data_IF_437901329212
#
_entry.id   IF_437901329212
#
_cell.length_a   1.000
_cell.length_b   1.000
_cell.length_c   1.000
_cell.angle_alpha   90.00
_cell.angle_beta   90.00
_cell.angle_gamma   90.00
#
_symmetry.space_group_name_H-M   'P 1'
#
loop_
_entity.id
_entity.type
_entity.pdbx_description
1 polymer ?
#
# COMPACT_ATOMS: atom_id res chain seq x y z
N UNK A 1 -32.33 -9.04 -6.97
CA UNK A 1 -31.52 -7.98 -6.70
C UNK A 1 -30.99 -8.41 -5.28
N UNK A 2 -30.25 -9.11 -5.14
CA UNK A 2 -29.59 -9.24 -3.51
C UNK A 2 -29.22 -8.21 -2.92
N UNK A 3 -29.79 -7.96 -1.69
CA UNK A 3 -29.69 -6.99 -0.96
C UNK A 3 -28.42 -6.46 -0.43
N UNK A 4 -28.09 -4.96 -0.68
CA UNK A 4 -26.21 -4.84 -0.28
C UNK A 4 -26.13 -4.79 1.70
N UNK A 5 -25.71 -5.85 1.36
CA UNK A 5 -25.35 -5.75 3.10
C UNK A 5 -24.74 -4.53 3.96
N UNK A 6 -25.28 -4.43 4.84
CA UNK A 6 -24.80 -3.33 5.64
C UNK A 6 -23.25 -3.38 6.02
N UNK A 7 -22.91 -2.12 6.73
CA UNK A 7 -21.63 -2.07 6.94
C UNK A 7 -21.13 -2.65 8.24
N UNK A 8 -22.23 -3.30 9.10
CA UNK A 8 -22.12 -4.08 10.07
C UNK A 8 -21.92 -5.52 9.73
N UNK A 9 -22.81 -5.92 8.97
CA UNK A 9 -22.68 -7.36 8.29
C UNK A 9 -21.19 -7.63 7.66
N UNK A 10 -21.09 -7.22 6.81
CA UNK A 10 -19.55 -6.32 5.90
C UNK A 10 -18.66 -7.01 6.91
N UNK A 11 -18.95 -6.41 8.03
CA UNK A 11 -17.60 -6.20 9.73
C UNK A 11 -17.96 -7.91 10.41
N UNK A 12 -19.33 -8.48 10.37
CA UNK A 12 -19.45 -9.77 11.52
C UNK A 12 -18.76 -10.34 10.65
N UNK A 13 -19.07 -10.66 9.14
CA UNK A 13 -18.26 -11.81 8.16
C UNK A 13 -16.92 -11.80 7.93
N UNK A 14 -16.52 -10.65 8.12
CA UNK A 14 -15.02 -10.46 7.95
C UNK A 14 -14.49 -10.97 9.23
N UNK A 15 -15.21 -10.54 10.08
CA UNK A 15 -14.62 -11.20 11.55
C UNK A 15 -14.83 -12.52 11.35
N UNK A 16 -15.47 -13.69 11.28
CA UNK A 16 -16.01 -14.76 10.71
C UNK A 16 -14.58 -15.22 9.94
N UNK A 17 -14.14 -14.59 8.92
CA UNK A 17 -13.10 -14.83 8.13
C UNK A 17 -11.90 -15.17 8.65
N UNK A 18 -11.04 -13.74 9.20
CA UNK A 18 -10.35 -13.30 9.59
C UNK A 18 -10.04 -14.56 10.96
N UNK A 19 -10.82 -14.85 11.71
CA UNK A 19 -11.18 -15.70 12.84
C UNK A 19 -10.65 -17.18 12.37
N UNK A 20 -11.08 -17.83 11.16
CA UNK A 20 -10.83 -18.70 10.34
C UNK A 20 -9.50 -18.71 9.62
N UNK A 21 -8.93 -17.59 9.25
CA UNK A 21 -7.35 -17.37 8.88
C UNK A 21 -6.58 -17.96 9.98
N UNK A 22 -6.55 -17.07 10.96
CA UNK A 22 -5.80 -17.34 12.32
C UNK A 22 -5.81 -18.95 12.98
N UNK A 23 -6.97 -19.11 13.01
CA UNK A 23 -6.96 -20.77 13.18
C UNK A 23 -6.21 -22.02 12.48
N UNK A 24 -5.53 -21.16 10.96
CA UNK A 24 -4.87 -22.20 10.53
C UNK A 24 -5.12 -22.21 8.94
N UNK A 25 -4.49 -23.06 8.20
CA UNK A 25 -4.44 -23.30 6.80
C UNK A 25 -6.31 -23.18 6.32
N UNK A 26 -6.63 -22.26 5.71
CA UNK A 26 -8.01 -23.15 4.99
C UNK A 26 -7.97 -23.89 3.97
N UNK A 27 -8.60 -24.52 3.97
CA UNK A 27 -9.37 -25.69 3.02
C UNK A 27 -9.89 -25.30 1.88
N UNK A 28 -9.20 -25.70 0.88
CA UNK A 28 -9.52 -25.22 -0.47
C UNK A 28 -10.38 -24.87 -1.40
N UNK A 29 -11.76 -25.74 -0.62
CA UNK A 29 -12.87 -24.99 -1.05
C UNK A 29 -13.28 -23.70 0.01
N UNK A 30 -12.70 -23.63 1.17
CA UNK A 30 -12.96 -22.18 1.74
C UNK A 30 -12.17 -21.33 1.05
N UNK A 31 -11.09 -21.17 0.73
CA UNK A 31 -10.36 -20.58 0.21
C UNK A 31 -11.09 -20.33 -1.43
N UNK A 32 -11.73 -20.65 -2.39
CA UNK A 32 -12.50 -20.31 -2.75
C UNK A 32 -13.23 -19.58 -2.87
N UNK A 33 -14.15 -19.58 -2.01
CA UNK A 33 -15.47 -19.19 -1.18
C UNK A 33 -15.27 -17.62 -0.59
N UNK A 34 -13.78 -17.43 0.39
CA UNK A 34 -13.27 -16.35 0.55
C UNK A 34 -13.13 -15.46 -0.84
N UNK A 35 -12.34 -15.75 -1.74
CA UNK A 35 -12.22 -15.46 -3.15
C UNK A 35 -13.89 -14.63 -3.92
N UNK A 36 -14.21 -15.14 -3.86
CA UNK A 36 -15.79 -14.98 -4.22
C UNK A 36 -16.02 -14.04 -3.20
N UNK A 37 -16.32 -13.86 -2.17
CA UNK A 37 -16.78 -13.12 -0.88
C UNK A 37 -15.86 -12.03 -1.32
N UNK A 38 -14.58 -11.64 -1.11
CA UNK A 38 -13.78 -10.75 -1.52
C UNK A 38 -14.24 -10.00 -2.80
N UNK A 39 -14.14 -10.84 -3.54
CA UNK A 39 -14.86 -10.49 -4.53
C UNK A 39 -15.99 -9.46 -5.23
N UNK A 40 -17.04 -9.55 -4.04
CA UNK A 40 -17.87 -9.64 -4.56
C UNK A 40 -18.24 -7.96 -4.16
N UNK A 41 -17.80 -7.59 -3.24
CA UNK A 41 -17.56 -5.73 -2.71
C UNK A 41 -16.20 -5.22 -2.53
N UNK A 42 -15.97 -4.46 -2.51
CA UNK A 42 -14.15 -3.08 -2.57
C UNK A 42 -14.43 -3.55 -0.98
N UNK A 43 -15.26 -3.20 -0.01
CA UNK A 43 -15.59 -2.89 1.49
C UNK A 43 -15.29 -4.01 2.23
N UNK A 44 -15.67 -5.89 1.13
CA UNK A 44 -15.16 -6.80 2.15
C UNK A 44 -13.50 -6.90 2.42
N UNK A 45 -12.45 -6.43 1.66
CA UNK A 45 -11.19 -6.71 1.99
C UNK A 45 -10.65 -5.62 3.08
N UNK A 46 -11.23 -4.13 2.88
CA UNK A 46 -11.00 -3.55 4.02
C UNK A 46 -11.74 -4.06 5.58
N UNK A 47 -12.53 -4.45 5.60
CA UNK A 47 -13.45 -5.45 6.65
C UNK A 47 -12.34 -6.30 6.77
N UNK A 48 -11.91 -6.94 6.18
CA UNK A 48 -11.53 -8.71 6.37
C UNK A 48 -9.99 -8.16 7.34
N UNK A 49 -8.99 -7.06 6.35
CA UNK A 49 -8.21 -6.71 6.91
C UNK A 49 -8.00 -5.84 8.40
N UNK A 50 -9.22 -5.57 8.70
CA UNK A 50 -9.76 -4.80 9.86
C UNK A 50 -9.28 -6.07 11.17
N UNK A 51 -10.27 -6.70 10.81
CA UNK A 51 -10.60 -7.97 11.50
C UNK A 51 -9.21 -8.58 11.91
N UNK A 52 -8.78 -8.97 10.93
CA UNK A 52 -7.17 -9.61 11.25
C UNK A 52 -6.18 -8.76 12.13
N UNK A 53 -6.34 -7.53 11.83
CA UNK A 53 -5.60 -6.65 12.65
C UNK A 53 -5.70 -6.59 14.32
N UNK A 54 -7.21 -6.74 14.65
CA UNK A 54 -7.40 -7.26 16.09
C UNK A 54 -7.06 -8.67 16.82
N UNK A 55 -7.13 -9.29 15.58
CA UNK A 55 -6.59 -10.96 15.99
C UNK A 55 -4.79 -11.04 16.22
N UNK A 56 -4.31 -10.24 16.05
CA UNK A 56 -2.86 -10.37 16.25
C UNK A 56 -2.26 -9.84 18.02
N UNK A 57 -2.28 -11.09 18.47
CA UNK A 57 -1.92 -10.71 20.06
C UNK A 57 -1.06 -9.68 20.16
N UNK A 58 -1.06 -8.59 20.72
CA UNK A 58 -0.24 -7.36 21.11
C UNK A 58 0.89 -8.46 22.05
N UNK A 59 2.05 -8.33 20.96
CA UNK A 59 2.82 -8.42 21.49
C UNK A 59 3.55 -7.88 23.06
N UNK A 60 3.34 -8.40 24.20
CA UNK A 60 3.99 -7.89 25.06
C UNK A 60 5.42 -7.41 25.24
N UNK A 61 5.78 -6.14 25.14
CA UNK A 61 6.65 -5.62 25.20
C UNK A 61 7.70 -6.04 26.87
N UNK A 62 8.70 -7.03 26.40
CA UNK A 62 9.48 -7.72 27.18
C UNK A 62 9.62 -6.31 28.66
N UNK A 63 9.39 -6.64 29.57
CA UNK A 63 9.73 -6.82 31.45
C UNK A 63 9.99 -4.94 31.36
N UNK A 64 8.96 -4.13 31.42
CA UNK A 64 8.95 -2.92 32.10
C UNK A 64 8.97 -3.44 33.65
N UNK A 65 10.37 -3.09 34.25
CA UNK A 65 10.27 -3.13 35.70
C UNK A 65 9.78 -1.62 36.06
N UNK A 66 8.57 -2.27 36.90
CA UNK A 66 7.96 -1.31 37.87
C UNK A 66 8.20 -0.31 38.66
N UNK A 67 9.22 0.96 38.16
CA UNK A 67 9.55 1.94 39.35
C UNK A 67 8.85 1.93 40.48
N UNK A 68 8.45 2.17 41.27
CA UNK A 68 7.56 2.37 42.63
C UNK A 68 7.73 3.82 42.51
N UNK A 69 6.67 4.17 42.67
CA UNK A 69 6.57 5.66 42.57
C UNK A 69 7.26 6.20 44.50
N UNK A 70 8.51 6.84 44.36
CA UNK A 70 8.58 7.88 45.26
C UNK A 70 7.50 8.52 45.96
N UNK A 71 7.16 8.62 46.53
CA UNK A 71 5.96 9.92 47.16
C UNK A 71 6.89 10.85 47.39
N UNK A 72 6.99 12.14 47.52
CA UNK A 72 7.64 13.05 47.36
C UNK A 72 6.84 13.56 48.65
N UNK A 73 7.59 14.52 49.72
CA UNK A 73 7.28 15.40 51.28
C UNK A 73 6.09 16.34 50.50
N UNK A 74 4.71 15.99 51.81
CA UNK A 74 4.26 17.38 51.29
C UNK A 74 5.10 18.68 51.89
N UNK A 75 5.08 19.40 50.83
CA UNK A 75 5.76 21.16 50.98
C UNK A 75 4.29 21.63 50.62
N UNK A 76 3.69 22.67 51.08
CA UNK A 76 2.98 23.63 50.65
C UNK A 76 3.67 24.67 49.80
N UNK A 77 3.58 24.91 48.41
CA UNK A 77 3.41 26.03 47.81
C UNK A 77 2.52 26.61 47.09
N UNK A 78 1.85 27.66 47.53
CA UNK A 78 0.96 28.56 47.20
C UNK A 78 0.87 29.59 46.01
N UNK A 79 0.67 30.31 45.33
CA UNK A 79 1.18 30.40 44.18
C UNK A 79 2.23 30.70 43.38
N UNK A 80 1.87 30.06 41.77
CA UNK A 80 2.62 30.18 40.75
C UNK A 80 1.78 29.24 39.78
N UNK A 81 1.03 28.57 39.78
CA UNK A 81 0.51 27.74 38.88
C UNK A 81 -0.55 27.80 37.29
N UNK A 82 -0.48 29.12 37.49
CA UNK A 82 -1.70 29.27 35.85
C UNK A 82 -0.76 29.59 34.48
N UNK A 83 0.56 29.73 34.80
CA UNK A 83 0.91 29.68 33.38
C UNK A 83 0.78 28.50 33.09
N UNK A 84 1.76 27.27 33.89
CA UNK A 84 2.35 25.79 33.66
C UNK A 84 0.97 25.01 33.48
N UNK A 85 -0.27 25.23 33.59
CA UNK A 85 -1.65 24.21 34.18
C UNK A 85 -1.71 24.78 31.81
N UNK A 86 -1.49 26.08 31.80
CA UNK A 86 -2.48 26.59 30.47
C UNK A 86 -1.53 26.27 29.46
N UNK A 87 -0.17 25.49 29.61
CA UNK A 87 0.65 25.61 28.56
C UNK A 87 0.62 23.68 28.51
N UNK A 88 0.61 23.19 29.33
CA UNK A 88 -0.17 21.83 29.27
C UNK A 88 -1.42 21.11 28.76
N UNK A 89 -2.34 21.86 29.02
CA UNK A 89 -3.68 22.20 28.30
C UNK A 89 -3.80 22.44 26.50
N UNK A 90 -2.69 23.23 26.46
CA UNK A 90 -2.46 23.65 25.26
C UNK A 90 -2.06 22.54 24.48
N UNK A 91 -0.46 21.72 25.32
CA UNK A 91 -0.02 20.96 24.47
C UNK A 91 -1.28 19.61 24.56
N UNK A 92 -1.76 19.19 25.05
CA UNK A 92 -2.53 18.28 25.30
C UNK A 92 -3.59 18.21 24.70
N UNK A 93 -4.04 19.95 24.20
CA UNK A 93 -5.34 19.78 22.83
C UNK A 93 -4.29 19.99 21.94
N UNK A 94 -3.23 20.45 21.41
CA UNK A 94 -2.75 20.17 20.14
C UNK A 94 -2.31 18.56 19.95
N UNK A 95 -1.69 18.29 21.30
CA UNK A 95 -1.55 16.49 20.64
C UNK A 95 -2.87 15.74 20.36
N UNK A 96 -3.95 16.11 21.39
CA UNK A 96 -5.27 15.76 21.38
C UNK A 96 -5.83 15.84 19.38
N UNK A 97 -5.44 17.41 18.96
CA UNK A 97 -6.10 17.93 17.72
C UNK A 97 -4.89 16.73 17.01
N UNK A 98 -3.79 17.39 16.89
CA UNK A 98 -2.83 16.28 15.69
C UNK A 98 -3.59 14.71 15.70
N UNK A 99 -4.08 13.93 16.91
CA UNK A 99 -4.54 12.66 16.83
C UNK A 99 -6.12 12.61 15.87
N UNK A 100 -7.02 13.84 15.95
CA UNK A 100 -8.00 13.55 15.59
C UNK A 100 -8.01 14.07 14.08
N UNK A 101 -6.83 14.59 13.72
CA UNK A 101 -6.86 15.60 11.89
C UNK A 101 -5.73 14.37 11.35
N UNK A 102 -5.24 13.38 12.22
CA UNK A 102 -4.78 11.77 11.14
C UNK A 102 -3.51 12.23 10.77
N UNK A 103 -2.75 13.02 11.35
CA UNK A 103 -1.51 12.97 10.89
C UNK A 103 -0.41 12.11 11.47
N UNK A 104 0.08 11.30 10.01
CA UNK A 104 1.11 10.24 10.79
C UNK A 104 1.96 10.04 9.21
N UNK A 105 2.86 9.13 9.87
CA UNK A 105 3.82 9.14 9.01
C UNK A 105 3.89 7.48 8.68
N UNK A 106 3.73 6.86 7.85
CA UNK A 106 3.60 5.33 7.68
C UNK A 106 4.67 4.61 6.63
N UNK A 107 5.45 3.59 6.79
CA UNK A 107 6.83 3.24 6.21
C UNK A 107 6.55 1.58 5.82
N UNK A 108 6.72 1.09 5.22
CA UNK A 108 7.31 -0.23 4.43
C UNK A 108 8.80 -0.73 4.78
N UNK A 109 9.29 -1.56 4.75
CA UNK A 109 10.09 -2.43 5.03
C UNK A 109 10.61 -3.14 3.21
N UNK A 110 11.76 -3.50 3.26
CA UNK A 110 11.60 -4.53 1.35
C UNK A 110 11.05 -5.43 2.07
N UNK A 111 10.36 -6.13 0.68
CA UNK A 111 9.25 -7.31 1.07
C UNK A 111 8.46 -7.03 2.06
N UNK A 112 7.14 -5.96 3.00
CA UNK A 112 6.60 -5.79 3.35
C UNK A 112 5.17 -4.85 2.64
N UNK A 113 4.12 -5.17 2.93
CA UNK A 113 3.24 -5.21 2.68
C UNK A 113 2.21 -4.58 3.66
N UNK A 114 1.55 -3.21 3.74
CA UNK A 114 0.93 -2.67 4.83
C UNK A 114 -0.13 -1.74 4.63
N UNK A 115 -1.47 -2.43 5.49
CA UNK A 115 -2.62 -2.29 5.15
C UNK A 115 -2.90 -1.19 6.36
N UNK A 116 -2.98 0.09 6.12
CA UNK A 116 -3.30 1.28 7.05
C UNK A 116 -4.77 1.87 7.01
N UNK A 117 -5.94 1.64 7.78
CA UNK A 117 -7.31 2.00 7.64
C UNK A 117 -6.92 3.74 8.49
N UNK A 118 -7.16 4.73 7.51
CA UNK A 118 -7.90 6.31 8.04
C UNK A 118 -8.54 6.80 8.63
N UNK A 119 -8.46 7.85 9.13
CA UNK A 119 -9.42 8.26 10.50
C UNK A 119 -10.38 8.64 8.99
N UNK A 120 -10.61 9.04 7.87
CA UNK A 120 -11.58 9.62 7.32
C UNK A 120 -12.72 8.50 6.79
N UNK A 121 -12.09 7.20 7.03
CA UNK A 121 -12.69 5.89 6.39
C UNK A 121 -12.13 5.37 5.23
N UNK A 122 -10.86 5.74 4.34
CA UNK A 122 -10.20 5.71 3.85
C UNK A 122 -8.87 4.43 4.31
N UNK A 123 -8.79 3.91 3.12
CA UNK A 123 -7.81 2.83 3.94
C UNK A 123 -6.88 3.12 2.60
N UNK A 124 -5.62 2.70 2.97
CA UNK A 124 -3.83 2.69 2.00
C UNK A 124 -3.30 1.60 1.98
N UNK A 125 -3.18 0.75 1.29
CA UNK A 125 -2.04 -0.51 1.04
C UNK A 125 -0.97 0.31 0.32
N UNK A 126 0.16 0.28 1.60
CA UNK A 126 1.84 0.09 1.46
C UNK A 126 2.24 -0.85 0.33
N UNK A 127 3.21 -0.54 -0.43
CA UNK A 127 3.58 -2.01 -1.10
C UNK A 127 4.76 -1.83 -1.12
N UNK A 128 5.86 -2.70 -1.24
CA UNK A 128 7.33 -3.06 -0.62
C UNK A 128 8.10 -1.29 -0.42
N UNK A 129 8.98 -1.10 0.50
CA UNK A 129 9.48 -0.22 0.60
C UNK A 129 8.95 1.08 0.38
N UNK A 130 8.09 1.56 0.28
CA UNK A 130 7.03 2.50 0.64
C UNK A 130 6.90 3.55 1.90
N UNK A 131 6.60 4.62 1.60
CA UNK A 131 6.47 5.42 2.65
C UNK A 131 5.96 6.80 2.45
N UNK A 132 4.87 6.60 3.00
CA UNK A 132 3.98 8.16 3.00
C UNK A 132 3.60 8.97 4.37
N UNK A 133 3.29 10.33 4.01
CA UNK A 133 3.11 11.10 4.97
C UNK A 133 1.67 11.81 5.13
N UNK A 134 0.74 11.50 5.99
CA UNK A 134 -0.83 11.68 6.10
C UNK A 134 -0.97 12.98 6.92
N UNK A 135 -1.31 14.22 5.83
CA UNK A 135 -1.69 15.42 6.20
C UNK A 135 -3.29 16.09 6.34
N UNK A 136 -3.79 15.39 7.07
CA UNK A 136 -5.49 15.91 6.69
C UNK A 136 -6.01 17.68 7.55
N UNK A 137 -6.54 18.10 6.75
CA UNK A 137 -6.79 19.24 7.16
C UNK A 137 -8.69 19.30 7.10
N UNK A 138 -9.15 20.41 7.73
CA UNK A 138 -10.62 20.60 8.11
C UNK A 138 -11.05 20.56 6.23
N UNK A 139 -10.11 21.62 5.29
CA UNK A 139 -10.40 21.58 3.73
C UNK A 139 -10.46 20.45 3.07
N UNK A 140 -9.00 19.66 3.23
CA UNK A 140 -8.36 18.93 2.44
C UNK A 140 -7.84 17.31 3.09
N UNK A 141 -8.03 16.73 2.38
CA UNK A 141 -6.82 15.02 2.85
C UNK A 141 -5.98 14.62 2.56
N UNK A 142 -4.42 15.44 2.57
CA UNK A 142 -3.65 15.70 1.84
C UNK A 142 -2.81 14.24 2.55
N UNK A 143 -2.32 13.38 1.24
CA UNK A 143 -1.44 12.47 1.55
C UNK A 143 -0.11 12.66 0.82
N UNK A 144 1.13 12.78 1.11
CA UNK A 144 2.36 12.90 0.48
C UNK A 144 2.86 11.09 0.32
N UNK A 145 2.80 11.04 -0.90
CA UNK A 145 4.22 9.74 -1.28
C UNK A 145 5.68 10.06 -1.28
N UNK A 146 6.04 9.75 -0.72
CA UNK A 146 7.53 9.90 -0.76
C UNK A 146 8.23 9.39 -1.48
N UNK A 147 7.60 8.01 -1.39
CA UNK A 147 8.64 6.77 -2.38
C UNK A 147 8.00 5.65 -2.57
N UNK A 148 8.44 4.52 -3.60
CA UNK A 148 7.20 3.36 -3.57
C UNK A 148 6.04 3.52 -4.04
N UNK A 149 5.09 2.49 -3.83
CA UNK A 149 3.67 2.15 -4.62
C UNK A 149 2.70 2.18 -3.53
N UNK A 150 1.38 3.00 -3.58
CA UNK A 150 0.34 2.54 -2.76
C UNK A 150 -0.78 2.55 -3.67
N UNK A 151 -1.91 1.69 -3.19
CA UNK A 151 -3.34 1.61 -3.39
C UNK A 151 -3.90 2.52 -2.67
N UNK A 152 -4.85 3.60 -3.00
CA UNK A 152 -5.92 4.28 -2.21
C UNK A 152 -7.24 3.70 -2.01
N UNK A 153 -7.64 3.29 -1.36
CA UNK A 153 -9.41 2.75 -1.46
C UNK A 153 -10.31 4.27 -0.74
N UNK A 154 -10.39 5.00 -1.13
CA UNK A 154 -10.91 6.52 -0.71
C UNK A 154 -12.22 6.73 -0.71
N UNK A 155 -12.62 6.90 0.83
CA UNK A 155 -14.26 7.11 0.96
C UNK A 155 -14.35 8.63 0.50
N UNK A 156 -16.10 7.87 0.05
CA UNK A 156 -16.68 9.18 -0.88
C UNK A 156 -16.69 10.37 0.23
N UNK A 157 -16.23 11.67 -0.24
CA UNK A 157 -16.23 13.04 0.49
C UNK A 157 -15.81 14.24 -0.38
N UNK A 158 -17.11 14.77 -1.37
CA UNK A 158 -16.68 15.97 -2.59
C UNK A 158 -16.51 17.52 -1.68
N UNK A 159 -16.49 17.12 -0.13
CA UNK A 159 -16.51 18.49 0.27
C UNK A 159 -15.29 18.51 0.91
N UNK A 160 -14.35 17.61 0.90
CA UNK A 160 -13.08 17.30 1.89
C UNK A 160 -12.18 16.48 0.79
N UNK A 161 -11.63 17.11 -0.20
CA UNK A 161 -11.05 15.84 -1.16
C UNK A 161 -10.15 15.28 -0.88
N UNK A 162 -9.84 14.35 -1.68
CA UNK A 162 -8.36 13.40 -1.06
C UNK A 162 -7.08 13.92 -2.03
N UNK A 163 -6.03 14.12 -1.64
CA UNK A 163 -5.30 15.07 -2.66
C UNK A 163 -3.61 13.97 -2.57
N UNK A 164 -3.32 13.38 -3.76
CA UNK A 164 -2.07 12.59 -3.14
C UNK A 164 -1.03 13.14 -4.00
N UNK A 165 -0.10 13.48 -3.18
CA UNK A 165 1.00 14.35 -4.05
C UNK A 165 2.63 13.41 -3.71
N UNK A 166 3.14 13.45 -4.98
CA UNK A 166 4.37 12.52 -5.32
C UNK A 166 5.22 13.68 -6.44
N UNK A 167 6.48 14.11 -5.80
CA UNK A 167 7.21 14.97 -6.43
C UNK A 167 6.56 16.29 -6.81
N UNK A 168 6.55 16.50 -8.03
CA UNK A 168 5.89 17.81 -8.60
C UNK A 168 4.55 16.95 -9.18
N UNK A 169 3.84 16.02 -9.03
CA UNK A 169 2.71 15.22 -9.51
C UNK A 169 1.74 15.55 -8.23
N UNK A 170 0.67 15.86 -8.77
CA UNK A 170 -0.54 15.72 -7.96
C UNK A 170 -2.04 14.99 -8.00
N UNK A 171 -2.17 13.98 -7.50
CA UNK A 171 -3.50 13.54 -7.77
C UNK A 171 -5.10 13.66 -6.86
N UNK A 172 -6.00 14.06 -7.86
CA UNK A 172 -7.16 14.13 -6.58
C UNK A 172 -8.23 13.93 -6.54
N UNK A 173 -8.88 12.85 -5.56
CA UNK A 173 -9.57 11.89 -5.46
C UNK A 173 -11.08 12.49 -4.60
N UNK A 174 -12.18 12.17 -5.03
CA UNK A 174 -13.38 12.12 -4.06
C UNK A 174 -14.41 11.44 -3.48
N UNK A 175 -13.79 9.84 -3.58
CA UNK A 175 -14.28 9.00 -3.69
C UNK A 175 -14.14 7.47 -4.60
N UNK A 176 -12.28 7.20 -4.99
CA UNK A 176 -12.19 6.60 -5.83
C UNK A 176 -11.28 5.21 -5.17
N UNK A 177 -10.96 4.65 -6.15
CA UNK A 177 -9.95 3.23 -5.48
C UNK A 177 -8.96 3.43 -6.81
N UNK A 178 -7.69 4.03 -6.27
CA UNK A 178 -6.47 3.84 -7.70
C UNK A 178 -4.93 3.95 -7.18
N UNK A 179 -3.84 3.79 -7.44
CA UNK A 179 -2.85 3.40 -6.94
C UNK A 179 -2.32 4.74 -8.05
N UNK A 180 -0.81 4.93 -7.12
CA UNK A 180 0.55 5.69 -6.85
C UNK A 180 1.21 5.16 -6.69
N UNK A 181 2.58 4.83 -8.09
CA UNK A 181 3.67 4.25 -7.90
C UNK A 181 4.80 5.54 -8.57
N UNK A 182 5.74 5.69 -7.75
CA UNK A 182 6.76 6.50 -7.23
C UNK A 182 8.13 5.91 -7.21
N UNK A 183 8.60 5.18 -7.95
CA UNK A 183 9.90 4.93 -8.37
C UNK A 183 10.95 5.35 -8.55
N UNK A 184 12.17 5.59 -8.07
CA UNK A 184 13.48 6.73 -8.17
C UNK A 184 13.90 5.76 -9.58
N UNK A 185 14.08 7.27 -10.70
CA UNK A 185 14.38 7.43 -12.01
C UNK A 185 13.39 6.49 -12.90
N UNK A 186 11.59 6.99 -12.58
CA UNK A 186 10.70 6.17 -13.57
C UNK A 186 9.93 7.61 -13.38
N UNK A 187 9.16 7.56 -14.37
CA UNK A 187 7.59 8.16 -13.97
C UNK A 187 6.90 7.82 -13.22
N UNK A 188 6.29 8.78 -12.32
CA UNK A 188 5.16 8.28 -11.91
C UNK A 188 4.20 8.23 -12.45
N UNK A 189 3.35 7.04 -11.84
CA UNK A 189 2.19 6.26 -12.59
C UNK A 189 0.51 6.40 -11.73
N UNK A 190 0.33 6.47 -12.37
CA UNK A 190 -1.58 6.31 -11.55
C UNK A 190 -2.30 5.49 -12.43
N UNK A 191 -2.57 4.62 -11.68
CA UNK A 191 -3.69 3.32 -12.12
C UNK A 191 -5.00 3.94 -11.33
N UNK A 192 -6.24 4.18 -12.35
CA UNK A 192 -7.28 3.80 -11.85
C UNK A 192 -8.40 2.49 -11.86
N UNK A 193 -8.49 2.15 -10.57
CA UNK A 193 -9.40 0.50 -10.46
C UNK A 193 -10.86 1.12 -10.62
N UNK A 194 -11.55 2.38 -9.25
CA UNK A 194 -12.47 2.42 -9.79
C UNK A 194 -12.75 4.22 -9.41
N UNK A 195 -13.75 4.55 -10.44
CA UNK A 195 -14.28 6.14 -10.53
C UNK A 195 -13.20 6.56 -11.35
N UNK A 196 -13.22 8.06 -11.07
CA UNK A 196 -12.54 9.18 -11.81
C UNK A 196 -11.28 9.96 -10.97
N UNK A 197 -9.75 10.05 -11.08
CA UNK A 197 -8.68 11.35 -10.68
C UNK A 197 -8.52 12.05 -11.87
N UNK A 198 -8.32 13.47 -11.22
CA UNK A 198 -7.99 14.10 -11.37
C UNK A 198 -6.33 14.36 -11.28
N UNK A 199 -5.42 14.11 -12.31
CA UNK A 199 -3.52 14.37 -12.19
C UNK A 199 -3.53 15.54 -13.14
N UNK A 200 -2.60 16.17 -12.45
CA UNK A 200 -1.78 17.59 -12.84
C UNK A 200 -0.42 17.66 -12.17
N UNK A 201 0.21 18.23 -13.17
CA UNK A 201 1.05 19.06 -12.39
C UNK A 201 1.24 20.11 -11.26
N UNK A 202 2.38 20.18 -10.37
CA UNK A 202 2.13 21.09 -9.49
C UNK A 202 3.13 22.73 -9.57
N UNK A 203 4.14 21.69 -10.36
CA UNK A 203 5.60 22.86 -10.54
C UNK A 203 4.99 23.88 -11.65
N UNK A 204 3.77 23.32 -12.51
CA UNK A 204 3.57 24.62 -13.64
C UNK A 204 2.16 25.15 -12.67
N UNK A 205 1.85 26.49 -12.89
CA UNK A 205 1.10 27.53 -12.42
C UNK A 205 -0.51 27.27 -12.88
N UNK A 206 -0.36 26.77 -14.04
CA UNK A 206 -1.63 26.78 -15.05
C UNK A 206 -1.20 25.28 -15.78
N UNK A 207 -0.94 24.21 -15.12
CA UNK A 207 -1.18 22.93 -15.68
C UNK A 207 -2.03 22.72 -16.14
N UNK A 208 -2.51 22.32 -17.23
CA UNK A 208 -3.40 21.24 -17.70
C UNK A 208 -4.40 19.95 -16.40
N UNK A 209 -5.17 19.74 -16.62
CA UNK A 209 -5.62 18.63 -15.70
C UNK A 209 -6.00 17.29 -16.10
N UNK A 210 -5.43 16.30 -16.29
CA UNK A 210 -5.23 15.21 -17.12
C UNK A 210 -6.71 14.65 -16.22
N UNK A 211 -8.08 13.80 -16.43
CA UNK A 211 -8.94 13.49 -16.17
C UNK A 211 -8.64 11.80 -16.53
N UNK A 212 -8.41 11.13 -15.43
CA UNK A 212 -7.98 9.68 -15.37
C UNK A 212 -9.26 8.48 -14.80
N UNK A 213 -10.07 7.95 -15.72
CA UNK A 213 -11.14 7.59 -15.86
C UNK A 213 -10.46 5.48 -14.93
N UNK A 214 -11.39 5.10 -14.65
CA UNK A 214 -11.53 3.14 -14.20
C UNK A 214 -11.14 2.88 -15.68
N UNK A 215 -9.82 1.95 -15.04
CA UNK A 215 -8.87 1.23 -16.17
C UNK A 215 -8.56 1.69 -17.11
N UNK A 216 -7.99 2.77 -16.79
CA UNK A 216 -7.04 3.69 -17.48
C UNK A 216 -5.86 4.23 -16.20
N UNK A 217 -4.51 4.27 -16.93
CA UNK A 217 -3.29 4.35 -16.31
C UNK A 217 -2.90 5.41 -17.08
N UNK A 218 -2.52 6.62 -16.08
CA UNK A 218 -1.38 8.07 -16.60
C UNK A 218 -0.13 7.71 -16.22
N UNK A 219 0.77 7.73 -16.92
CA UNK A 219 2.28 8.51 -16.87
C UNK A 219 2.78 10.19 -16.98
N UNK A 220 3.18 10.51 -15.88
CA UNK A 220 3.76 11.54 -15.51
C UNK A 220 4.94 11.35 -15.41
N UNK A 221 5.69 11.78 -16.72
CA UNK A 221 7.12 11.83 -16.87
C UNK A 221 7.65 13.55 -15.71
N UNK A 222 9.05 13.43 -15.13
CA UNK A 222 9.54 14.87 -15.35
C UNK A 222 8.97 15.59 -16.16
N UNK A 223 9.43 15.51 -17.02
CA UNK A 223 9.68 17.02 -18.07
C UNK A 223 8.86 16.65 -19.21
N UNK A 224 7.67 16.32 -19.33
CA UNK A 224 6.64 15.78 -20.50
C UNK A 224 5.48 15.41 -19.74
N UNK A 225 4.63 16.13 -21.00
CA UNK A 225 3.17 16.00 -20.30
C UNK A 225 2.52 15.14 -20.11
N UNK A 226 1.85 14.61 -19.02
CA UNK A 226 1.20 13.74 -18.63
C UNK A 226 0.02 12.76 -19.50
N UNK A 227 0.02 11.48 -20.01
CA UNK A 227 -0.69 10.65 -20.88
C UNK A 227 -1.37 10.29 -19.83
N UNK A 228 -2.33 9.83 -20.52
CA UNK A 228 -3.67 8.85 -19.94
C UNK A 228 -3.72 7.64 -21.27
N UNK A 229 -3.98 6.62 -21.07
CA UNK A 229 -4.07 5.66 -21.89
C UNK A 229 -4.94 4.23 -21.15
N UNK A 230 -6.11 4.11 -22.05
CA UNK A 230 -6.71 2.69 -21.39
C UNK A 230 -6.57 1.13 -21.33
N UNK A 231 -6.18 0.72 -20.24
CA UNK A 231 -6.14 -0.61 -19.85
C UNK A 231 -6.86 -1.60 -20.01
N UNK A 232 -6.96 -3.06 -20.59
CA UNK A 232 -7.97 -4.19 -20.36
C UNK A 232 -7.83 -4.45 -18.89
N UNK A 233 -9.33 -4.69 -18.47
CA UNK A 233 -10.06 -5.28 -16.89
C UNK A 233 -9.05 -6.27 -15.93
N UNK A 234 -8.36 -7.30 -17.00
CA UNK A 234 -7.40 -8.28 -16.86
C UNK A 234 -5.96 -7.32 -16.43
N UNK A 235 -5.41 -6.84 -17.04
CA UNK A 235 -4.18 -5.80 -16.83
C UNK A 235 -4.43 -5.25 -15.77
N UNK A 236 -5.30 -4.36 -15.42
CA UNK A 236 -5.08 -3.49 -14.00
C UNK A 236 -5.36 -4.79 -12.63
N UNK A 237 -6.12 -5.79 -13.25
CA UNK A 237 -5.94 -6.81 -12.27
C UNK A 237 -4.21 -7.67 -11.99
N UNK A 238 -3.81 -7.50 -13.02
CA UNK A 238 -2.19 -8.07 -13.00
C UNK A 238 -1.73 -6.84 -12.35
N UNK A 239 -1.81 -5.51 -12.88
CA UNK A 239 -0.68 -4.61 -11.93
C UNK A 239 -0.86 -4.17 -10.35
N UNK A 240 -2.36 -4.77 -10.30
CA UNK A 240 -2.52 -4.60 -8.52
C UNK A 240 -2.25 -5.92 -7.93
N UNK A 241 -1.91 -6.74 -8.51
CA UNK A 241 -1.39 -8.27 -8.18
C UNK A 241 -0.38 -8.54 -6.62
N UNK A 242 0.15 -7.02 -6.81
CA UNK A 242 1.03 -7.32 -5.63
C UNK A 242 0.24 -7.10 -4.12
N UNK A 243 -0.94 -6.60 -4.08
CA UNK A 243 -1.74 -6.60 -2.96
C UNK A 243 -2.34 -7.55 -1.93
N UNK A 244 -1.89 -8.88 -3.05
CA UNK A 244 -1.88 -10.40 -2.40
C UNK A 244 -0.94 -11.02 -2.89
N UNK A 245 0.37 -10.72 -2.13
CA UNK A 245 2.17 -10.79 -2.37
C UNK A 245 2.26 -11.88 -3.21
N UNK A 246 1.49 -11.15 -4.38
CA UNK A 246 2.46 -11.39 -5.90
C UNK A 246 2.33 -10.80 -6.80
N UNK A 247 3.45 -11.15 -8.00
CA UNK A 247 3.95 -10.45 -9.44
C UNK A 247 3.26 -11.01 -10.24
N UNK A 248 2.26 -10.62 -11.08
CA UNK A 248 1.65 -11.04 -12.66
C UNK A 248 2.85 -10.78 -14.16
N UNK A 249 3.12 -11.34 -14.83
CA UNK A 249 3.77 -11.08 -15.90
C UNK A 249 2.54 -12.06 -17.26
N UNK A 250 3.20 -10.90 -17.88
CA UNK A 250 2.11 -11.55 -19.51
C UNK A 250 2.63 -11.05 -20.74
N UNK A 251 4.05 -11.53 -20.67
CA UNK A 251 5.13 -11.55 -21.80
C UNK A 251 6.17 -10.16 -21.56
N UNK A 252 6.51 -9.91 -20.42
CA UNK A 252 7.60 -8.89 -20.21
C UNK A 252 8.98 -9.82 -20.11
N UNK A 253 10.14 -8.77 -20.92
CA UNK A 253 11.17 -9.23 -20.60
C UNK A 253 11.95 -10.19 -19.53
N UNK A 254 12.37 -11.12 -19.14
CA UNK A 254 12.78 -11.92 -18.11
C UNK A 254 13.96 -11.14 -17.22
N UNK A 255 14.63 -9.84 -17.94
CA UNK A 255 15.34 -8.58 -17.43
C UNK A 255 14.86 -8.07 -16.54
N UNK A 256 13.49 -7.71 -16.69
CA UNK A 256 12.39 -6.50 -16.18
C UNK A 256 11.87 -7.72 -15.14
N UNK A 257 11.17 -8.44 -15.55
CA UNK A 257 10.90 -9.34 -14.65
C UNK A 257 11.53 -9.56 -13.40
N UNK A 258 13.00 -9.72 -13.71
CA UNK A 258 13.99 -9.86 -12.76
C UNK A 258 14.25 -8.49 -11.74
N UNK A 259 14.51 -7.36 -12.59
CA UNK A 259 14.02 -6.05 -11.78
C UNK A 259 13.17 -5.73 -10.88
N UNK A 260 11.82 -6.09 -11.29
CA UNK A 260 11.08 -5.66 -10.33
C UNK A 260 10.90 -7.10 -9.10
N UNK A 261 11.75 -8.08 -9.21
CA UNK A 261 11.55 -9.04 -7.78
C UNK A 261 12.29 -8.20 -6.89
N UNK A 262 13.69 -7.33 -7.35
CA UNK A 262 14.77 -6.82 -6.73
C UNK A 262 13.45 -5.90 -5.60
N UNK A 263 12.70 -5.20 -6.29
CA UNK A 263 11.68 -4.22 -5.37
C UNK A 263 11.16 -4.64 -4.27
N UNK A 264 11.40 -6.54 -4.12
CA UNK A 264 10.57 -7.27 -2.96
C UNK A 264 11.53 -7.87 -2.42
N UNK A 265 12.73 -8.17 -2.77
CA UNK A 265 13.85 -8.72 -2.12
C UNK A 265 15.21 -8.03 -2.01
N UNK A 266 16.07 -8.89 -0.79
CA UNK A 266 17.15 -8.13 -1.08
C UNK A 266 18.00 -9.11 -2.27
N UNK A 267 17.41 -10.31 -2.64
CA UNK A 267 18.20 -11.14 -3.30
C UNK A 267 17.98 -10.82 -5.01
N UNK A 268 19.25 -10.98 -5.78
CA UNK A 268 19.36 -10.22 -7.09
C UNK A 268 19.23 -11.36 -7.85
N UNK A 269 18.73 -10.87 -8.60
CA UNK A 269 18.61 -12.13 -10.16
C UNK A 269 19.54 -11.76 -11.49
N UNK A 270 20.67 -12.06 -11.23
CA UNK A 270 21.58 -11.83 -12.84
C UNK A 270 21.97 -12.67 -13.99
N UNK A 271 21.34 -11.73 -15.10
CA UNK A 271 20.97 -12.42 -16.19
C UNK A 271 22.58 -12.34 -17.00
N UNK A 272 23.53 -13.71 -17.63
CA UNK A 272 24.10 -12.98 -17.93
C UNK A 272 24.91 -12.98 -19.43
N UNK A 273 23.23 -13.40 -20.31
CA UNK A 273 23.44 -13.42 -21.65
C UNK A 273 22.05 -12.53 -22.25
N UNK A 274 22.22 -11.34 -22.78
CA UNK A 274 21.19 -10.58 -23.56
C UNK A 274 20.13 -11.32 -23.87
N UNK A 275 20.28 -11.99 -24.68
CA UNK A 275 19.15 -13.05 -25.09
C UNK A 275 18.33 -13.64 -24.31
N UNK A 276 19.05 -14.04 -23.55
CA UNK A 276 17.94 -14.36 -21.97
C UNK A 276 17.20 -13.94 -21.36
N UNK A 277 17.48 -12.33 -21.47
CA UNK A 277 17.52 -11.60 -20.58
C UNK A 277 15.96 -10.72 -21.24
N UNK A 278 15.95 -11.16 -23.11
CA UNK A 278 14.92 -10.59 -23.72
C UNK A 278 13.73 -11.72 -23.64
N UNK A 279 13.93 -13.10 -23.17
CA UNK A 279 12.27 -14.17 -22.90
C UNK A 279 11.98 -13.33 -22.45
N UNK A 280 10.50 -13.95 -23.13
CA UNK A 280 9.21 -13.56 -22.26
C UNK A 280 8.64 -14.29 -21.57
N UNK A 281 8.34 -13.72 -20.19
CA UNK A 281 8.14 -14.23 -19.01
C UNK A 281 6.40 -14.45 -18.78
N UNK A 282 5.54 -15.10 -18.65
CA UNK A 282 4.27 -15.53 -18.16
C UNK A 282 4.02 -16.59 -17.30
N UNK A 283 3.21 -15.68 -16.07
CA UNK A 283 2.94 -16.18 -15.10
C UNK A 283 2.77 -15.67 -13.75
N UNK A 284 2.11 -16.26 -12.29
CA UNK A 284 1.86 -15.07 -11.47
C UNK A 284 2.58 -15.67 -10.20
N UNK A 285 3.45 -15.30 -9.79
CA UNK A 285 4.92 -15.37 -8.74
C UNK A 285 4.85 -15.09 -7.66
N UNK A 286 5.16 -15.63 -6.54
CA UNK A 286 5.36 -15.09 -4.72
C UNK A 286 6.44 -13.66 -5.15
N UNK A 287 5.93 -12.93 -4.93
CA UNK A 287 6.78 -11.35 -4.55
C UNK A 287 8.46 -11.79 -4.21
N UNK A 288 7.99 -12.14 -2.80
CA UNK A 288 8.85 -12.44 -1.87
C UNK A 288 9.83 -13.62 -2.21
N UNK A 289 9.36 -14.69 -3.37
CA UNK A 289 10.47 -15.68 -3.69
C UNK A 289 11.03 -15.26 -4.98
N UNK A 290 12.49 -15.31 -5.14
CA UNK A 290 13.03 -14.88 -5.87
C UNK A 290 13.83 -15.88 -6.52
N UNK A 291 14.11 -17.29 -5.37
CA UNK A 291 14.25 -18.78 -5.53
C UNK A 291 13.26 -19.40 -6.37
N UNK A 292 12.41 -19.20 -6.13
CA UNK A 292 11.23 -20.12 -6.82
C UNK A 292 10.95 -19.58 -8.15
N UNK A 293 10.78 -18.26 -8.46
CA UNK A 293 10.80 -17.54 -9.57
C UNK A 293 11.84 -18.13 -10.38
N UNK A 294 13.09 -18.17 -9.75
CA UNK A 294 14.26 -18.55 -11.09
C UNK A 294 14.42 -19.96 -11.58
N UNK A 295 13.81 -20.48 -9.91
CA UNK A 295 13.81 -22.12 -10.74
C UNK A 295 12.63 -22.50 -11.58
N UNK A 296 12.08 -21.74 -11.32
CA UNK A 296 10.51 -21.74 -12.66
C UNK A 296 10.89 -21.59 -14.03
N UNK A 297 11.76 -20.29 -13.89
CA UNK A 297 11.98 -19.65 -15.54
C UNK A 297 13.47 -20.47 -15.93
N UNK A 298 14.66 -21.38 -14.83
CA UNK A 298 15.50 -22.31 -15.41
C UNK A 298 14.84 -23.06 -16.05
N UNK A 299 13.82 -23.99 -15.66
CA UNK A 299 12.99 -24.88 -16.27
C UNK A 299 12.47 -25.08 -17.27
N UNK A 300 12.15 -23.51 -17.75
CA UNK A 300 11.08 -23.04 -18.75
C UNK A 300 12.11 -22.83 -20.11
N UNK A 301 13.07 -22.51 -19.52
CA UNK A 301 13.68 -21.26 -20.73
C UNK A 301 15.44 -22.34 -20.72
N UNK A 302 15.00 -23.61 -20.01
CA UNK A 302 16.64 -24.39 -20.09
C UNK A 302 17.57 -24.18 -19.72
N UNK A 303 17.98 -23.12 -18.58
CA UNK A 303 18.90 -22.43 -18.03
C UNK A 303 19.47 -23.47 -17.04
N UNK A 304 20.86 -22.65 -16.46
CA UNK A 304 20.95 -23.15 -15.13
C UNK A 304 20.83 -21.66 -14.23
N UNK A 305 20.22 -22.37 -13.33
CA UNK A 305 20.12 -21.13 -12.01
C UNK A 305 20.99 -22.07 -11.02
N UNK A 306 21.78 -20.39 -10.50
CA UNK A 306 23.24 -21.20 -9.11
C UNK A 306 22.85 -19.86 -8.90
N UNK A 307 22.52 -20.55 -6.96
CA UNK A 307 21.92 -19.43 -6.11
C UNK A 307 23.50 -19.88 -4.56
N UNK A 308 23.90 -18.37 -5.07
CA UNK A 308 24.86 -17.97 -3.80
C UNK A 308 24.61 -17.01 -2.96
N UNK A 309 23.97 -17.22 -1.79
CA UNK A 309 23.10 -16.60 -0.87
C UNK A 309 22.47 -15.28 -1.40
N UNK A 310 22.35 -14.19 -1.38
CA UNK A 310 22.04 -12.67 -1.81
C UNK A 310 21.79 -12.69 -3.77
N UNK A 311 22.03 -13.33 -4.45
CA UNK A 311 22.91 -13.59 -5.61
C UNK A 311 22.38 -14.98 -6.45
N UNK A 312 21.29 -14.96 -7.27
CA UNK A 312 21.00 -15.84 -8.53
C UNK A 312 21.66 -15.62 -9.82
N UNK A 313 22.45 -16.16 -9.90
CA UNK A 313 22.72 -16.34 -11.54
C UNK A 313 21.94 -17.55 -12.86
N UNK A 314 21.37 -16.50 -13.67
CA UNK A 314 20.44 -17.20 -14.75
C UNK A 314 21.82 -17.69 -15.95
N UNK A 315 22.35 -18.53 -16.10
CA UNK A 315 23.04 -18.50 -17.61
C UNK A 315 22.27 -19.59 -18.70
N UNK A 316 22.69 -19.69 -19.50
CA UNK A 316 22.69 -20.90 -20.63
C UNK A 316 23.53 -22.44 -19.91
N UNK A 317 22.95 -23.32 -19.74
CA UNK A 317 23.17 -24.68 -19.70
C UNK A 317 24.71 -24.98 -20.30
#
# INVERSE_FOLDING_TARGET
MTARLSSKEVYDEAAGWAAKIDAGSLLPEEQAILETWLAADTRHYGALAQASALLIPAQKPASMRMIEPVRPPRRSFVLGGSIAAGLAVAAGAATYVARIWGEGRYRTQIGEMRVIPLNDGSVVTLNTNSEIVVRYSQSQRNIELLQGEALFDVAKNKQRPFIVQTGTTQVRAVGTSFSVKALPDQPVQVLVREGVVEVKRRDVPVAPIVMVAMNNRAIAPPDAPIVAAPLETAEVGRELAWRVGRIAFHGEPLGEAAAEFSRYSAVRIQIDDPQVANEKVIGLFVSTDPVGFANAVAVSFDLRAEINGERIRLSRK
#
